data_IF_157381339392
#
_entry.id   IF_157381339392
#
_cell.length_a   1.000
_cell.length_b   1.000
_cell.length_c   1.000
_cell.angle_alpha   90.00
_cell.angle_beta   90.00
_cell.angle_gamma   90.00
#
_symmetry.space_group_name_H-M   'P 1'
#
loop_
_entity.id
_entity.type
_entity.pdbx_description
1 polymer ?
#
# COMPACT_ATOMS: atom_id res chain seq x y z
N UNK A 1 8.39 -10.08 -28.65
CA UNK A 1 7.43 -8.52 -28.16
C UNK A 1 8.17 -8.27 -26.78
N UNK A 2 8.65 -6.57 -26.58
CA UNK A 2 8.58 -6.31 -25.32
C UNK A 2 7.56 -6.34 -24.73
N UNK A 3 6.82 -7.27 -23.25
CA UNK A 3 5.81 -6.63 -22.85
C UNK A 3 5.85 -4.89 -21.68
N UNK A 4 4.75 -4.36 -22.11
CA UNK A 4 4.49 -2.90 -22.32
C UNK A 4 4.83 -2.99 -20.61
N UNK A 5 5.80 -3.09 -19.66
CA UNK A 5 5.63 -2.89 -18.09
C UNK A 5 4.81 -1.22 -18.07
N UNK A 6 3.91 -1.35 -17.47
CA UNK A 6 3.16 -0.57 -16.99
C UNK A 6 3.55 0.20 -15.85
N UNK A 7 3.50 1.25 -15.58
CA UNK A 7 4.33 2.08 -14.47
C UNK A 7 3.43 1.82 -12.57
N UNK A 8 3.36 1.28 -12.31
CA UNK A 8 2.48 0.98 -10.92
C UNK A 8 2.03 2.20 -9.72
N UNK A 9 0.66 2.51 -9.70
CA UNK A 9 0.26 3.58 -9.36
C UNK A 9 -0.74 2.97 -7.94
N UNK A 10 -1.15 2.72 -6.69
CA UNK A 10 -1.40 2.35 -5.65
C UNK A 10 -2.24 3.89 -4.86
N UNK A 11 -3.81 3.91 -4.81
CA UNK A 11 -4.55 5.11 -4.60
C UNK A 11 -4.66 4.42 -2.98
N UNK A 12 -4.52 5.51 -1.82
CA UNK A 12 -5.02 5.15 -0.34
C UNK A 12 -6.63 5.81 -0.27
N UNK A 13 -6.90 5.79 0.71
CA UNK A 13 -8.57 5.92 0.74
C UNK A 13 -8.71 7.45 1.41
N UNK A 14 -7.55 7.62 1.28
CA UNK A 14 -7.90 9.65 1.59
C UNK A 14 -8.14 10.25 0.08
N UNK A 15 -6.84 9.51 -0.73
CA UNK A 15 -7.27 9.85 -2.11
C UNK A 15 -8.50 9.66 -2.48
N UNK A 16 -9.07 8.43 -2.75
CA UNK A 16 -10.22 8.03 -3.27
C UNK A 16 -11.43 8.73 -2.58
N UNK A 17 -11.49 9.54 -1.02
CA UNK A 17 -12.49 10.06 -0.67
C UNK A 17 -12.00 11.24 -1.49
N UNK A 18 -11.29 11.88 -1.92
CA UNK A 18 -11.31 13.24 -2.34
C UNK A 18 -12.16 13.78 -3.80
N UNK A 19 -12.63 12.43 -4.04
CA UNK A 19 -13.25 12.12 -5.70
C UNK A 19 -15.08 12.48 -5.05
N UNK A 20 -15.18 12.11 -3.57
CA UNK A 20 -16.78 12.19 -3.07
C UNK A 20 -16.79 13.44 -3.34
N UNK A 21 -18.53 14.01 -2.97
CA UNK A 21 -19.24 14.93 -4.13
C UNK A 21 -18.68 16.43 -3.95
N UNK A 22 -17.64 16.74 -4.30
CA UNK A 22 -17.31 18.14 -4.91
C UNK A 22 -18.19 18.79 -5.78
N UNK A 23 -18.56 20.00 -6.11
CA UNK A 23 -19.05 20.31 -6.87
C UNK A 23 -18.08 20.49 -8.32
N UNK A 24 -17.15 20.21 -8.28
CA UNK A 24 -15.83 20.28 -9.02
C UNK A 24 -15.21 18.91 -9.17
N UNK A 25 -14.50 18.22 -10.37
CA UNK A 25 -13.76 17.08 -10.35
C UNK A 25 -12.39 17.60 -9.68
N UNK A 26 -11.50 17.05 -9.19
CA UNK A 26 -10.37 17.91 -8.65
C UNK A 26 -9.38 17.74 -9.93
N UNK A 27 -9.00 18.84 -10.15
CA UNK A 27 -7.62 18.74 -11.77
C UNK A 27 -6.63 18.02 -11.49
N UNK A 28 -6.03 17.02 -10.57
CA UNK A 28 -5.13 16.02 -10.98
C UNK A 28 -5.57 14.51 -11.47
N UNK A 29 -7.22 14.69 -11.37
CA UNK A 29 -7.95 13.14 -12.82
C UNK A 29 -7.41 14.33 -13.49
N UNK A 30 -7.62 14.52 -14.27
CA UNK A 30 -7.31 14.74 -15.98
C UNK A 30 -5.88 14.74 -16.31
N UNK A 31 -4.96 14.89 -15.11
CA UNK A 31 -3.83 14.16 -15.19
C UNK A 31 -3.64 13.02 -15.45
N UNK A 32 -4.38 12.23 -14.07
CA UNK A 32 -4.66 10.61 -14.37
C UNK A 32 -5.12 9.83 -15.49
N UNK A 33 -5.91 10.30 -16.16
CA UNK A 33 -6.34 9.75 -17.29
C UNK A 33 -5.28 9.78 -18.46
N UNK A 34 -4.50 11.24 -18.43
CA UNK A 34 -3.32 11.05 -19.63
C UNK A 34 -2.38 10.39 -18.82
N UNK A 35 -2.29 10.24 -17.70
CA UNK A 35 -1.17 9.63 -17.33
C UNK A 35 -1.16 7.85 -17.99
N UNK A 36 -2.75 7.29 -17.54
CA UNK A 36 -2.98 6.10 -17.63
C UNK A 36 -2.73 5.81 -19.30
N UNK A 37 -3.26 6.55 -20.25
CA UNK A 37 -3.24 6.17 -21.70
C UNK A 37 -1.51 6.37 -21.89
N UNK A 38 -0.85 6.92 -21.09
CA UNK A 38 0.91 6.81 -21.35
C UNK A 38 1.68 5.99 -20.92
N UNK A 39 0.99 4.49 -20.25
CA UNK A 39 1.18 3.45 -19.47
C UNK A 39 1.31 3.16 -18.00
N UNK A 40 0.71 4.27 -17.59
CA UNK A 40 0.38 4.01 -16.08
C UNK A 40 -0.21 3.09 -15.64
N UNK A 41 -0.17 2.26 -14.42
CA UNK A 41 -1.55 1.49 -14.48
C UNK A 41 -2.11 1.99 -12.96
N UNK A 42 -3.16 2.45 -12.52
CA UNK A 42 -3.35 2.97 -11.57
C UNK A 42 -4.53 1.90 -11.14
N UNK A 43 -4.28 1.25 -9.61
CA UNK A 43 -4.99 0.36 -8.99
C UNK A 43 -5.13 1.08 -7.38
N UNK A 44 -6.84 0.71 -6.87
CA UNK A 44 -6.75 0.47 -5.59
C UNK A 44 -5.93 0.08 -4.41
N UNK A 45 -5.68 0.02 -3.38
CA UNK A 45 -4.81 -0.96 -2.09
C UNK A 45 -6.56 -1.59 -1.74
N UNK A 46 -6.17 -2.76 -1.46
CA UNK A 46 -6.95 -3.96 -1.04
C UNK A 46 -7.79 -3.09 0.32
N UNK A 47 -6.76 -2.92 0.90
CA UNK A 47 -7.15 -2.05 2.14
C UNK A 47 -7.57 -0.67 2.17
N UNK A 48 -7.70 0.19 1.03
CA UNK A 48 -8.78 0.86 0.69
C UNK A 48 -9.65 0.41 0.58
N UNK A 49 -10.35 -1.04 -0.25
CA UNK A 49 -11.75 -1.22 -0.44
C UNK A 49 -12.32 -1.67 0.82
N UNK A 50 -11.55 -2.41 1.44
CA UNK A 50 -12.23 -2.87 2.84
C UNK A 50 -12.27 -1.16 3.71
N UNK A 51 -11.63 -0.09 3.72
CA UNK A 51 -12.28 0.63 4.55
C UNK A 51 -13.08 1.61 3.60
N UNK A 52 -13.56 2.10 2.32
CA UNK A 52 -14.47 2.17 1.96
C UNK A 52 -15.81 1.66 1.80
N UNK A 53 -15.62 0.16 1.98
CA UNK A 53 -17.27 -0.36 2.08
C UNK A 53 -17.27 -0.33 3.55
N UNK A 54 -16.53 -0.28 4.38
CA UNK A 54 -17.24 -0.53 6.23
C UNK A 54 -17.61 1.21 5.94
N UNK A 55 -16.92 2.28 4.96
CA UNK A 55 -17.64 3.96 5.60
C UNK A 55 -19.13 3.73 4.89
N UNK A 56 -19.55 2.91 3.77
CA UNK A 56 -20.53 2.72 3.02
C UNK A 56 -21.44 2.50 3.97
N UNK A 57 -20.85 1.12 4.53
CA UNK A 57 -21.86 0.09 5.48
C UNK A 57 -22.35 1.38 6.79
N UNK A 58 -21.36 1.73 7.09
CA UNK A 58 -21.60 2.72 8.48
C UNK A 58 -22.16 4.27 7.69
N UNK A 59 -22.75 4.36 6.45
CA UNK A 59 -23.45 5.61 6.13
C UNK A 59 -22.15 6.70 6.02
N UNK A 60 -21.24 6.45 6.18
CA UNK A 60 -20.27 7.42 6.03
C UNK A 60 -20.04 8.30 5.15
N UNK A 61 -20.30 7.38 3.74
CA UNK A 61 -20.04 7.49 1.96
C UNK A 61 -21.94 7.26 2.31
N UNK A 62 -22.29 7.85 1.02
CA UNK A 62 -23.90 8.17 1.00
C UNK A 62 -24.21 6.73 -0.35
N UNK A 63 -24.96 6.38 -0.12
CA UNK A 63 -24.93 5.50 -1.57
C UNK A 63 -25.02 6.00 -2.89
N UNK A 64 -25.71 7.46 -2.61
CA UNK A 64 -26.10 8.44 -3.84
C UNK A 64 -25.08 8.90 -4.68
N UNK A 65 -23.99 8.73 -3.50
CA UNK A 65 -22.24 9.69 -4.30
C UNK A 65 -21.42 8.59 -4.82
N UNK A 66 -21.77 7.54 -4.93
CA UNK A 66 -21.21 5.94 -5.49
C UNK A 66 -20.95 6.26 -6.77
N UNK A 67 -22.58 6.54 -7.64
CA UNK A 67 -22.25 6.04 -9.00
C UNK A 67 -21.20 7.41 -9.56
N UNK A 68 -20.87 9.01 -9.10
CA UNK A 68 -20.66 9.74 -9.45
C UNK A 68 -18.68 8.94 -9.53
N UNK A 69 -18.53 8.54 -8.09
CA UNK A 69 -17.04 7.99 -7.86
C UNK A 69 -16.78 6.65 -8.48
N UNK A 70 -17.48 6.19 -8.83
CA UNK A 70 -17.23 4.82 -9.80
C UNK A 70 -16.57 5.35 -11.15
N UNK A 71 -18.34 6.09 -11.70
CA UNK A 71 -17.52 6.77 -13.18
C UNK A 71 -16.20 7.57 -13.04
N UNK A 72 -15.93 8.19 -12.11
CA UNK A 72 -14.70 8.50 -11.91
C UNK A 72 -13.53 8.28 -11.81
N UNK A 73 -13.30 6.96 -10.99
CA UNK A 73 -12.58 5.99 -11.03
C UNK A 73 -11.71 5.23 -12.42
N UNK A 74 -12.96 5.18 -12.97
CA UNK A 74 -12.92 4.06 -14.13
C UNK A 74 -12.41 4.78 -15.35
N UNK A 75 -12.24 6.13 -15.44
CA UNK A 75 -11.51 6.83 -16.00
C UNK A 75 -10.05 6.61 -15.95
N UNK A 76 -9.36 6.23 -14.95
CA UNK A 76 -7.86 5.84 -15.31
C UNK A 76 -7.58 4.66 -14.29
N UNK A 77 -8.06 4.12 -13.40
CA UNK A 77 -7.98 2.78 -13.17
C UNK A 77 -7.58 2.08 -14.47
N UNK A 78 -6.57 1.17 -13.83
CA UNK A 78 -6.65 -0.41 -14.61
C UNK A 78 -7.05 -1.50 -14.41
N UNK A 79 -8.56 -1.59 -15.39
CA UNK A 79 -9.77 -2.42 -15.21
C UNK A 79 -9.80 -3.52 -15.34
N UNK A 80 -7.90 -4.36 -15.89
CA UNK A 80 -7.73 -5.44 -16.08
C UNK A 80 -7.23 -5.90 -14.39
N UNK A 81 -7.15 -4.81 -13.73
CA UNK A 81 -6.22 -4.99 -12.27
C UNK A 81 -6.58 -3.50 -10.93
N UNK A 82 -8.00 -3.39 -10.68
CA UNK A 82 -8.67 -2.34 -10.71
C UNK A 82 -8.21 -1.67 -9.27
N UNK A 83 -8.31 -2.99 -8.35
CA UNK A 83 -7.91 -3.34 -6.99
C UNK A 83 -6.23 -4.13 -6.71
N UNK A 84 -5.55 -3.80 -6.24
CA UNK A 84 -4.27 -4.55 -6.29
C UNK A 84 -4.31 -5.81 -5.14
N UNK A 85 -4.40 -6.54 -4.65
CA UNK A 85 -4.65 -7.31 -3.63
C UNK A 85 -2.75 -7.19 -3.03
N UNK A 86 -2.90 -7.89 -1.71
CA UNK A 86 -2.07 -7.23 -0.56
C UNK A 86 -1.37 -8.14 -0.38
N UNK A 87 -0.94 -8.43 0.82
CA UNK A 87 0.37 -9.62 1.41
C UNK A 87 0.72 -10.54 0.55
N UNK A 88 0.34 -11.54 0.39
CA UNK A 88 0.37 -13.19 -0.23
C UNK A 88 0.50 -12.51 -2.02
N UNK A 89 -0.27 -11.91 -2.59
CA UNK A 89 -0.23 -11.98 -3.66
C UNK A 89 1.09 -10.93 -4.27
N UNK A 90 1.16 -9.62 -3.27
CA UNK A 90 2.11 -8.82 -3.39
C UNK A 90 3.69 -10.03 -3.76
N UNK A 91 3.88 -10.62 -2.61
CA UNK A 91 4.95 -11.55 -2.55
C UNK A 91 4.94 -12.44 -3.59
N UNK A 92 3.61 -12.98 -4.22
CA UNK A 92 3.72 -13.77 -5.18
C UNK A 92 4.70 -13.17 -6.48
N UNK A 93 4.21 -12.21 -6.86
CA UNK A 93 4.42 -11.13 -7.43
C UNK A 93 5.59 -10.76 -7.97
N UNK A 94 6.46 -10.68 -6.38
CA UNK A 94 7.76 -10.40 -6.47
C UNK A 94 8.42 -11.61 -6.74
N UNK A 95 8.17 -12.91 -6.64
CA UNK A 95 8.52 -14.39 -6.69
C UNK A 95 9.07 -14.48 -4.74
N UNK A 96 8.72 -13.71 -4.10
CA UNK A 96 9.14 -13.69 -2.58
C UNK A 96 8.38 -14.87 -2.02
N UNK A 97 7.11 -16.01 -2.33
CA UNK A 97 6.30 -16.75 -1.71
C UNK A 97 7.76 -18.00 -1.40
N UNK A 98 6.70 -18.15 -0.20
CA UNK A 98 7.87 -19.88 0.40
C UNK A 98 7.26 -21.17 -0.53
N UNK A 99 8.16 -21.62 -0.44
CA UNK A 99 7.76 -23.25 -1.20
C UNK A 99 6.49 -23.51 -0.52
N UNK A 100 5.91 -24.56 -1.51
CA UNK A 100 4.63 -24.77 -1.08
C UNK A 100 3.31 -24.04 -1.24
N UNK A 101 3.72 -22.64 -1.72
CA UNK A 101 1.87 -21.99 -1.71
C UNK A 101 2.16 -22.26 -3.64
N UNK A 102 0.63 -22.35 -3.50
CA UNK A 102 -0.06 -22.79 -5.06
C UNK A 102 -0.66 -21.03 -5.69
N UNK A 103 0.23 -20.36 -5.80
CA UNK A 103 -0.50 -18.92 -6.10
C UNK A 103 0.23 -18.80 -7.27
N UNK A 104 -1.23 -18.14 -8.07
CA UNK A 104 -0.80 -17.86 -9.50
C UNK A 104 -1.34 -16.35 -9.57
N UNK A 105 -0.72 -15.68 -10.61
CA UNK A 105 -1.30 -14.39 -11.13
C UNK A 105 -2.64 -14.26 -10.88
N UNK A 106 -3.38 -15.29 -12.34
CA UNK A 106 -4.60 -15.26 -12.36
C UNK A 106 -5.41 -14.99 -11.33
N UNK A 107 -5.18 -15.92 -10.18
CA UNK A 107 -6.14 -15.76 -8.77
C UNK A 107 -6.01 -14.46 -8.24
N UNK A 108 -4.65 -13.93 -7.93
CA UNK A 108 -4.32 -12.68 -7.71
C UNK A 108 -5.22 -11.78 -8.38
N UNK A 109 -5.37 -11.53 -9.39
CA UNK A 109 -5.91 -10.65 -10.94
C UNK A 109 -7.39 -10.68 -10.07
N UNK A 110 -8.26 -12.19 -10.46
CA UNK A 110 -9.49 -12.73 -9.96
C UNK A 110 -9.93 -12.20 -8.30
N UNK A 111 -8.89 -12.07 -7.26
CA UNK A 111 -8.93 -11.68 -6.28
C UNK A 111 -9.47 -9.86 -6.06
N UNK A 112 -8.41 -9.08 -6.86
CA UNK A 112 -8.65 -7.65 -7.32
C UNK A 112 -9.95 -7.65 -8.02
N UNK A 113 -10.24 -7.82 -8.60
CA UNK A 113 -11.70 -7.85 -9.78
C UNK A 113 -13.18 -8.35 -8.52
N UNK A 114 -12.22 -9.49 -7.09
CA UNK A 114 -13.69 -9.75 -6.58
C UNK A 114 -13.88 -8.69 -5.83
N UNK A 115 -12.72 -7.46 -5.64
CA UNK A 115 -12.74 -6.66 -4.41
C UNK A 115 -13.37 -5.34 -5.22
N UNK A 116 -13.67 -5.02 -6.40
CA UNK A 116 -13.76 -3.92 -7.11
C UNK A 116 -15.21 -4.30 -7.07
N UNK A 117 -15.82 -5.49 -7.59
CA UNK A 117 -17.09 -5.55 -7.46
C UNK A 117 -17.80 -5.35 -6.04
N UNK A 118 -17.37 -6.20 -5.11
CA UNK A 118 -17.61 -5.51 -3.53
C UNK A 118 -17.69 -4.34 -3.46
N UNK A 119 -16.94 -3.35 -3.73
CA UNK A 119 -16.93 -2.07 -3.75
C UNK A 119 -18.04 -1.81 -4.46
N UNK A 120 -18.56 -1.87 -5.82
CA UNK A 120 -19.66 -1.41 -6.79
C UNK A 120 -21.01 -1.96 -5.83
N UNK A 121 -21.43 -3.37 -5.17
CA UNK A 121 -22.26 -3.58 -4.78
C UNK A 121 -22.22 -4.01 -3.24
N UNK A 122 -22.04 -2.94 -2.46
CA UNK A 122 -21.79 -3.13 -1.01
C UNK A 122 -23.20 -3.66 -0.19
N UNK A 123 -23.86 -3.60 -1.04
CA UNK A 123 -25.13 -4.46 -0.02
C UNK A 123 -24.94 -6.21 -0.17
N UNK A 124 -24.50 -6.78 -1.31
CA UNK A 124 -23.93 -7.69 -1.66
C UNK A 124 -23.16 -8.43 -0.12
N UNK A 125 -24.37 -9.54 0.01
CA UNK A 125 -23.72 -10.67 1.59
C UNK A 125 -22.41 -10.93 0.79
N UNK A 126 -21.32 -10.59 1.07
CA UNK A 126 -19.97 -11.33 0.65
C UNK A 126 -19.66 -12.11 2.08
N UNK A 127 -19.16 -13.71 1.95
CA UNK A 127 -18.69 -14.55 3.11
C UNK A 127 -17.17 -13.82 3.67
N UNK A 128 -16.87 -12.74 3.14
CA UNK A 128 -15.41 -12.01 3.30
C UNK A 128 -16.23 -10.87 4.88
N UNK A 129 -16.00 -11.09 5.47
CA UNK A 129 -16.18 -9.81 6.99
C UNK A 129 -15.18 -8.81 6.81
N UNK A 130 -15.26 -8.13 6.48
CA UNK A 130 -14.22 -6.92 6.66
C UNK A 130 -13.36 -7.14 7.90
N UNK A 131 -13.90 -6.75 9.11
CA UNK A 131 -13.57 -7.07 10.19
C UNK A 131 -12.60 -8.26 10.05
N UNK A 132 -12.68 -9.52 9.75
CA UNK A 132 -11.78 -10.53 9.97
C UNK A 132 -10.60 -10.03 9.26
N UNK A 133 -10.56 -9.24 8.05
CA UNK A 133 -9.53 -9.18 7.21
C UNK A 133 -8.55 -7.77 7.64
N UNK A 134 -9.48 -6.90 8.44
CA UNK A 134 -8.74 -5.79 9.60
C UNK A 134 -7.71 -6.59 11.08
N UNK A 135 -8.83 -7.81 11.31
CA UNK A 135 -8.18 -8.25 12.52
C UNK A 135 -7.15 -9.18 12.22
N UNK A 136 -6.73 -10.20 11.29
CA UNK A 136 -6.20 -10.31 10.56
C UNK A 136 -4.45 -9.99 10.23
N UNK A 137 -4.81 -8.53 9.32
CA UNK A 137 -3.80 -7.40 9.58
C UNK A 137 -3.21 -7.14 10.76
N UNK A 138 -3.99 -6.68 11.69
CA UNK A 138 -3.72 -6.41 12.92
C UNK A 138 -2.49 -7.25 13.27
N UNK A 139 -2.70 -8.46 13.20
CA UNK A 139 -2.45 -9.62 13.81
C UNK A 139 -0.90 -9.90 13.20
N UNK A 140 -1.16 -9.74 12.02
CA UNK A 140 0.78 -9.72 11.20
C UNK A 140 0.86 -8.69 11.40
N UNK A 141 0.71 -7.39 11.97
CA UNK A 141 1.54 -6.07 12.66
C UNK A 141 2.15 -6.44 13.51
N UNK A 142 1.09 -7.37 14.51
CA UNK A 142 1.70 -7.52 15.89
C UNK A 142 2.49 -8.33 16.29
N UNK A 143 2.41 -9.20 15.14
CA UNK A 143 4.04 -10.45 15.03
C UNK A 143 4.59 -10.10 14.56
N UNK A 144 4.97 -9.27 13.57
CA UNK A 144 6.68 -8.51 12.79
C UNK A 144 6.85 -7.48 13.82
N UNK A 145 5.86 -6.72 14.83
CA UNK A 145 6.77 -6.28 15.82
C UNK A 145 6.88 -6.55 16.91
N UNK A 146 6.65 -7.54 17.20
CA UNK A 146 6.90 -8.65 17.93
C UNK A 146 8.35 -9.50 18.25
N UNK A 147 8.32 -10.12 16.98
CA UNK A 147 9.70 -10.29 16.47
C UNK A 147 10.58 -9.63 16.51
N UNK A 148 10.20 -8.12 15.76
CA UNK A 148 11.32 -7.56 15.82
C UNK A 148 11.72 -6.62 17.10
N UNK A 149 10.81 -6.76 17.93
CA UNK A 149 11.50 -6.55 19.74
C UNK A 149 11.98 -7.52 20.21
N UNK A 150 11.46 -8.61 19.96
CA UNK A 150 12.39 -10.20 20.72
C UNK A 150 13.93 -10.27 20.52
N UNK A 151 14.10 -9.47 19.11
CA UNK A 151 15.41 -9.36 18.55
C UNK A 151 16.28 -8.08 18.78
N UNK A 152 15.68 -7.25 19.80
CA UNK A 152 16.35 -6.33 19.93
C UNK A 152 16.12 -5.42 21.44
N UNK A 153 16.92 -6.35 21.94
CA UNK A 153 17.83 -5.80 23.67
C UNK A 153 18.66 -4.82 23.42
N UNK A 154 19.42 -4.65 22.47
CA UNK A 154 20.01 -4.07 21.81
C UNK A 154 19.44 -2.52 20.74
N UNK A 155 19.37 -1.31 21.32
CA UNK A 155 18.80 -0.52 20.29
C UNK A 155 20.33 -0.11 19.21
N UNK A 156 20.89 -0.93 19.02
CA UNK A 156 21.88 -0.77 17.61
C UNK A 156 21.25 -0.88 16.40
N UNK A 157 22.47 -0.56 15.39
CA UNK A 157 22.04 -0.61 14.07
C UNK A 157 21.87 -2.07 13.61
N UNK A 158 22.46 -2.96 14.10
CA UNK A 158 22.86 -4.18 14.27
C UNK A 158 21.45 -4.92 13.81
N UNK A 159 20.55 -4.58 14.64
CA UNK A 159 19.14 -4.89 14.35
C UNK A 159 18.37 -4.96 13.50
N UNK A 160 18.65 -3.99 12.61
CA UNK A 160 18.41 -3.33 10.89
C UNK A 160 18.73 -4.45 10.28
N UNK A 161 20.10 -4.14 10.37
CA UNK A 161 21.34 -5.32 9.20
C UNK A 161 20.85 -6.97 9.46
N UNK A 162 20.49 -7.23 10.62
CA UNK A 162 19.63 -8.67 10.88
C UNK A 162 18.79 -8.69 10.71
N UNK A 163 17.77 -7.76 10.60
CA UNK A 163 16.55 -7.78 9.79
C UNK A 163 16.72 -7.91 8.29
N UNK A 164 17.38 -7.17 7.57
CA UNK A 164 18.08 -7.24 6.28
C UNK A 164 18.59 -8.64 5.60
N UNK A 165 19.38 -9.20 6.42
CA UNK A 165 19.92 -10.13 6.31
C UNK A 165 19.13 -11.64 6.37
N UNK A 166 18.15 -11.23 7.22
CA UNK A 166 17.00 -12.62 7.72
C UNK A 166 15.86 -12.40 6.15
N UNK A 167 15.59 -10.85 5.97
CA UNK A 167 14.59 -11.26 4.62
C UNK A 167 15.22 -12.12 3.46
N UNK A 168 16.60 -11.45 3.33
CA UNK A 168 17.15 -11.80 1.95
C UNK A 168 17.54 -12.96 1.66
N UNK A 169 17.75 -13.73 3.31
CA UNK A 169 17.79 -15.04 3.03
C UNK A 169 16.45 -15.86 3.08
N UNK A 170 15.26 -15.77 3.10
CA UNK A 170 14.14 -16.06 2.38
C UNK A 170 14.00 -16.37 1.08
N UNK A 171 15.07 -15.25 0.46
CA UNK A 171 14.29 -15.13 -1.08
C UNK A 171 16.37 -14.53 -1.68
N UNK A 172 16.93 -15.37 -1.84
CA UNK A 172 18.59 -15.30 -2.21
C UNK A 172 18.39 -14.89 -3.87
N UNK A 173 17.56 -15.50 -4.38
CA UNK A 173 18.00 -15.29 -5.54
C UNK A 173 17.08 -13.77 -6.30
N UNK A 174 16.35 -12.75 -5.57
CA UNK A 174 15.38 -12.17 -5.77
C UNK A 174 16.20 -11.02 -5.84
N UNK A 175 15.79 -10.27 -7.44
CA UNK A 175 16.87 -8.89 -7.58
C UNK A 175 15.92 -7.80 -7.85
N UNK A 176 15.98 -6.78 -7.07
CA UNK A 176 16.88 -6.75 -6.08
C UNK A 176 16.21 -7.28 -5.14
N UNK A 177 16.73 -7.45 -3.94
CA UNK A 177 16.91 -8.30 -2.34
C UNK A 177 15.47 -7.72 -2.06
N UNK A 178 14.93 -8.60 -1.27
CA UNK A 178 13.52 -8.54 -0.41
C UNK A 178 13.52 -7.72 0.53
N UNK A 179 15.02 -7.26 1.32
CA UNK A 179 15.29 -6.42 2.02
C UNK A 179 15.10 -4.87 1.38
N UNK A 180 15.73 -4.56 0.06
CA UNK A 180 15.95 -3.52 -0.50
C UNK A 180 13.90 -2.97 -0.94
N UNK A 181 13.50 -4.37 -1.49
CA UNK A 181 12.15 -3.86 -1.63
C UNK A 181 11.41 -3.50 -0.45
N UNK A 182 11.68 -3.54 1.08
CA UNK A 182 11.03 -3.40 1.92
C UNK A 182 11.58 -2.26 2.71
N UNK A 183 12.85 -1.66 2.20
CA UNK A 183 13.60 -0.98 2.86
C UNK A 183 12.86 0.09 3.79
N UNK A 184 11.90 1.11 3.12
CA UNK A 184 11.38 2.02 3.47
C UNK A 184 10.07 1.33 5.64
N UNK A 185 9.88 0.19 4.75
CA UNK A 185 8.60 -0.57 5.53
C UNK A 185 9.57 -0.83 7.21
N UNK A 186 10.72 -1.55 7.10
CA UNK A 186 12.00 -2.25 8.08
C UNK A 186 12.28 -1.06 9.04
N UNK A 187 13.01 0.04 8.16
CA UNK A 187 13.17 0.93 8.86
C UNK A 187 11.94 1.67 9.68
N UNK A 188 11.14 2.08 8.81
CA UNK A 188 9.96 2.53 9.89
C UNK A 188 9.39 1.84 11.22
N UNK A 189 9.50 0.65 11.13
CA UNK A 189 8.94 -0.58 12.05
C UNK A 189 10.26 -0.15 13.48
N UNK A 190 11.43 -0.24 12.64
CA UNK A 190 12.81 -0.24 13.82
C UNK A 190 12.68 1.03 14.62
N UNK A 191 12.16 2.54 13.53
CA UNK A 191 12.29 3.61 14.45
C UNK A 191 10.67 3.47 15.08
N UNK A 192 9.93 2.75 14.82
CA UNK A 192 8.81 2.90 16.14
C UNK A 192 8.94 1.88 17.07
N UNK A 193 9.62 1.06 17.02
CA UNK A 193 9.94 0.02 18.29
C UNK A 193 11.16 0.86 18.69
N UNK A 194 12.56 1.02 18.21
CA UNK A 194 13.11 2.59 19.10
C UNK A 194 12.44 3.56 20.34
N UNK A 195 11.32 4.39 19.29
CA UNK A 195 10.88 5.25 20.44
C UNK A 195 9.57 4.50 21.57
N UNK A 196 9.43 2.93 21.10
CA UNK A 196 8.56 2.37 21.97
C UNK A 196 9.22 2.27 23.28
N UNK A 197 10.40 1.39 23.12
CA UNK A 197 11.85 1.27 24.32
C UNK A 197 12.03 2.50 24.96
N UNK A 198 12.19 3.84 24.26
CA UNK A 198 13.05 4.68 24.82
C UNK A 198 11.25 5.52 25.88
N UNK A 199 10.53 5.64 25.79
CA UNK A 199 9.12 6.51 26.14
C UNK A 199 8.53 5.75 27.32
N UNK A 200 8.57 6.41 28.65
CA UNK A 200 8.02 5.74 30.05
C UNK A 200 6.57 5.04 29.63
N UNK A 201 6.06 5.74 28.35
CA UNK A 201 4.45 5.27 27.88
C UNK A 201 4.56 5.03 26.78
N UNK A 202 5.61 4.03 26.46
CA UNK A 202 5.64 2.89 24.97
C UNK A 202 4.62 2.73 24.39
N UNK A 203 4.66 3.18 22.94
CA UNK A 203 4.10 2.80 22.20
C UNK A 203 3.77 1.24 21.93
N UNK A 204 2.02 1.17 22.76
CA UNK A 204 1.40 0.08 22.58
C UNK A 204 0.66 -0.45 21.47
N UNK A 205 1.30 -1.76 20.40
CA UNK A 205 0.42 -1.84 19.22
C UNK A 205 -1.10 -3.00 19.65
N UNK A 206 -1.01 -2.87 20.79
CA UNK A 206 -2.00 -4.01 21.00
C UNK A 206 -3.36 -2.78 21.73
N UNK A 207 -2.62 -1.78 22.02
CA UNK A 207 -3.98 -0.27 22.24
C UNK A 207 -4.78 0.08 20.99
N UNK A 208 -6.07 -0.47 20.82
CA UNK A 208 -7.50 0.55 20.89
C UNK A 208 -7.11 1.93 19.55
N UNK A 209 -6.38 2.46 20.48
CA UNK A 209 -5.52 3.94 19.59
C UNK A 209 -5.09 3.65 18.49
N UNK A 210 -4.17 2.39 18.28
CA UNK A 210 -3.51 2.12 17.67
C UNK A 210 -3.31 1.02 16.38
N UNK A 211 -4.72 0.45 16.83
CA UNK A 211 -5.50 -0.65 15.95
C UNK A 211 -5.02 0.03 14.21
N UNK A 212 -5.55 1.23 14.27
CA UNK A 212 -5.59 1.58 12.45
C UNK A 212 -3.98 2.11 12.15
N UNK A 213 -3.20 1.75 12.98
CA UNK A 213 -1.30 1.62 12.76
C UNK A 213 -1.86 0.24 11.81
N UNK A 214 -2.26 -0.74 11.90
CA UNK A 214 -1.90 -1.92 10.84
C UNK A 214 -2.65 -1.66 9.70
N UNK A 215 -3.87 -0.82 9.47
CA UNK A 215 -4.14 -1.17 8.46
C UNK A 215 -3.79 0.03 7.65
N UNK A 216 -2.85 1.24 8.00
CA UNK A 216 -1.88 2.29 7.86
C UNK A 216 -0.77 1.40 7.19
N UNK A 217 -0.75 0.56 7.95
CA UNK A 217 0.82 0.05 7.72
C UNK A 217 0.90 -0.90 6.28
N UNK A 218 -0.41 -1.32 5.78
CA UNK A 218 -0.42 -1.89 4.44
C UNK A 218 -0.01 -1.37 3.22
N UNK A 219 -0.38 -0.02 3.53
CA UNK A 219 0.55 0.90 2.41
C UNK A 219 1.50 0.70 1.94
N UNK A 220 2.90 0.68 3.00
CA UNK A 220 4.13 0.22 2.48
C UNK A 220 4.25 -1.10 2.11
N UNK A 221 3.27 -1.92 2.07
CA UNK A 221 3.76 -3.34 1.27
C UNK A 221 3.75 -3.17 -0.18
N UNK A 222 2.61 -2.18 -1.10
CA UNK A 222 2.90 -2.17 -1.94
C UNK A 222 4.23 -1.43 -2.59
N UNK A 223 5.11 -0.58 -1.56
CA UNK A 223 6.32 -0.06 -2.16
C UNK A 223 7.71 -1.51 -2.54
N UNK A 224 6.65 -3.04 -2.13
CA UNK A 224 7.95 -3.71 -2.57
C UNK A 224 7.51 -4.11 -4.12
N UNK A 225 7.00 -3.49 -4.96
CA UNK A 225 6.71 -2.79 -5.83
C UNK A 225 7.54 -2.09 -6.59
N UNK A 226 8.01 -1.98 -7.41
CA UNK A 226 8.33 -0.25 -8.14
C UNK A 226 6.97 0.15 -8.53
N UNK A 227 6.46 0.69 -7.64
CA UNK A 227 5.14 1.42 -7.42
C UNK A 227 5.15 2.79 -6.58
N UNK A 228 4.37 3.82 -7.52
CA UNK A 228 4.04 4.98 -6.40
C UNK A 228 2.82 4.60 -5.57
N UNK A 229 2.94 5.19 -4.17
CA UNK A 229 1.32 5.31 -3.55
C UNK A 229 1.16 6.76 -3.26
N UNK A 230 0.06 6.33 -3.88
CA UNK A 230 -0.55 8.01 -3.57
C UNK A 230 -1.58 8.44 -2.49
N UNK A 231 -1.42 9.74 -1.53
CA UNK A 231 -1.73 9.80 0.14
C UNK A 231 -1.71 11.26 0.14
N UNK A 232 -2.82 11.93 0.79
CA UNK A 232 -3.19 12.97 1.87
C UNK A 232 -2.43 13.22 3.09
N UNK A 233 -1.93 11.49 3.86
CA UNK A 233 -1.42 11.25 5.29
C UNK A 233 -0.53 12.35 5.47
N UNK A 234 -0.18 13.10 5.94
CA UNK A 234 1.02 13.64 6.46
C UNK A 234 2.02 12.82 7.16
N UNK A 235 1.84 11.60 8.19
CA UNK A 235 2.05 11.16 9.01
C UNK A 235 3.33 10.27 7.75
N UNK A 236 2.67 10.04 6.19
CA UNK A 236 3.57 9.36 5.40
C UNK A 236 4.57 9.85 4.43
N UNK A 237 4.20 11.60 3.71
CA UNK A 237 4.31 12.64 3.17
C UNK A 237 5.74 13.15 3.83
N UNK A 238 5.61 13.20 5.51
CA UNK A 238 6.80 13.50 6.24
C UNK A 238 7.64 12.26 6.54
N UNK A 239 7.68 11.72 6.06
CA UNK A 239 8.69 10.26 6.26
C UNK A 239 10.08 10.56 6.03
N UNK A 240 10.32 11.63 4.78
CA UNK A 240 11.39 12.01 3.93
C UNK A 240 12.73 12.98 4.85
N UNK A 241 11.54 13.27 5.82
CA UNK A 241 12.36 14.21 7.25
C UNK A 241 12.89 13.09 8.81
N UNK A 242 12.78 11.91 8.59
CA UNK A 242 12.69 10.95 9.54
C UNK A 242 13.63 10.53 9.29
N UNK A 243 13.40 9.19 7.72
CA UNK A 243 13.90 8.12 7.57
C UNK A 243 14.47 8.43 6.26
N UNK A 244 15.64 7.78 6.00
CA UNK A 244 16.76 7.79 5.15
C UNK A 244 16.10 6.39 4.14
N UNK A 245 15.42 6.75 3.07
CA UNK A 245 15.17 5.82 1.76
C UNK A 245 14.49 6.32 0.93
N UNK A 246 14.96 5.26 -0.16
CA UNK A 246 14.75 6.21 -1.41
C UNK A 246 13.29 5.92 -1.83
N UNK A 247 12.26 4.93 -1.29
CA UNK A 247 11.21 4.76 -1.29
C UNK A 247 10.18 5.64 -0.77
N UNK A 248 11.06 6.51 0.38
CA UNK A 248 10.38 7.54 1.00
C UNK A 248 9.71 8.93 -0.24
N UNK A 249 10.48 8.81 -1.40
CA UNK A 249 9.88 9.54 -3.11
C UNK A 249 9.24 9.04 -3.19
N UNK A 250 8.62 7.62 -3.22
CA UNK A 250 7.55 7.18 -4.13
C UNK A 250 6.25 7.17 -3.34
N UNK A 251 6.43 7.92 -2.35
CA UNK A 251 5.05 8.41 -1.61
C UNK A 251 4.33 9.39 -2.07
N UNK A 252 3.45 10.23 -2.52
CA UNK A 252 3.23 11.53 -2.96
C UNK A 252 1.61 12.11 -2.93
N UNK A 253 1.20 12.85 -3.07
CA UNK A 253 -0.05 13.42 -3.17
C UNK A 253 0.01 13.49 -4.83
N UNK A 254 -1.19 13.38 -4.63
CA UNK A 254 -1.99 12.99 -6.12
C UNK A 254 -1.04 14.00 -7.32
N UNK A 255 -1.20 15.85 -6.78
CA UNK A 255 -1.29 16.92 -7.55
C UNK A 255 0.75 17.02 -7.60
N UNK A 256 1.62 16.29 -6.86
CA UNK A 256 3.29 16.12 -6.64
C UNK A 256 3.15 15.41 -7.76
N UNK A 257 2.60 14.49 -7.85
CA UNK A 257 2.85 13.57 -9.10
C UNK A 257 2.67 14.08 -10.32
N UNK A 258 1.32 14.09 -10.31
CA UNK A 258 0.99 15.54 -11.72
C UNK A 258 2.23 16.19 -12.05
N UNK A 259 2.40 17.26 -11.55
CA UNK A 259 3.84 18.15 -11.57
C UNK A 259 4.45 17.54 -11.74
N UNK A 260 5.54 16.09 -11.47
CA UNK A 260 6.38 15.93 -11.51
C UNK A 260 6.50 14.99 -13.13
N UNK A 261 5.09 14.54 -13.37
CA UNK A 261 4.86 13.82 -15.12
C UNK A 261 4.75 14.75 -16.10
N UNK A 262 4.54 16.10 -15.57
CA UNK A 262 3.94 17.16 -16.55
C UNK A 262 5.14 17.94 -17.01
N UNK A 263 6.58 18.25 -15.93
CA UNK A 263 7.77 18.01 -16.25
C UNK A 263 8.29 17.19 -16.91
N UNK A 264 7.73 16.15 -17.42
CA UNK A 264 8.55 15.26 -18.16
C UNK A 264 10.55 14.20 -17.98
N UNK A 265 10.03 14.67 -15.87
CA UNK A 265 10.64 13.89 -15.07
C UNK A 265 9.74 12.49 -14.94
N UNK A 266 9.80 11.87 -16.28
CA UNK A 266 8.91 10.61 -16.33
C UNK A 266 9.27 9.60 -14.92
N UNK A 267 9.08 9.39 -13.96
CA UNK A 267 9.07 9.38 -13.01
C UNK A 267 8.92 8.00 -12.52
N UNK A 268 9.62 6.96 -12.44
CA UNK A 268 8.81 5.95 -12.31
C UNK A 268 10.65 5.14 -11.16
N UNK A 269 9.37 4.54 -10.05
CA UNK A 269 10.26 4.35 -8.84
C UNK A 269 10.92 3.10 -9.28
N UNK A 270 12.18 3.49 -9.25
CA UNK A 270 13.56 2.39 -9.51
C UNK A 270 14.27 2.17 -8.07
N UNK A 271 14.67 0.84 -7.77
CA UNK A 271 15.11 0.21 -6.95
C UNK A 271 16.30 0.94 -6.98
N UNK A 272 17.08 1.55 -6.02
CA UNK A 272 18.80 1.83 -6.55
C UNK A 272 19.10 0.24 -6.40
N UNK A 273 19.90 0.37 -7.63
CA UNK A 273 20.80 -0.81 -7.69
C UNK A 273 22.44 -0.41 -6.62
N UNK A 274 22.21 -0.88 -5.52
CA UNK A 274 23.35 -0.94 -4.14
C UNK A 274 24.92 -1.37 -5.27
#
# INVERSE_FOLDING_TARGET
MRTNVKHKVVLDTCVVRELLPHSEMPSWVETFILMSKKGYSFSLADGTVLELIKQISTCQIRLEDLPKLFVTLELFLDMAEPVLPGKVDLQGRIGALRKGHNWTLEESLQTGLRYWEMLKNPVLEYNITAPQIIDDEIDSYREMFNKTAAQSLQTDESVLIQAFNVLDRQCPDLIPPLSTRMELQIKYFYNKFKSSSLQQKGYNPLSNKNSNDAVDFDLFRYLSLPAFVITFEKKYLNLSGFIDSIQTRWLMKPNDLCLRWEKNVEPFPIFSSS
#
